data_IF_023830521570
#
_entry.id   IF_023830521570
#
_cell.length_a   1.000
_cell.length_b   1.000
_cell.length_c   1.000
_cell.angle_alpha   90.00
_cell.angle_beta   90.00
_cell.angle_gamma   90.00
#
_symmetry.space_group_name_H-M   'P 1'
#
loop_
_entity.id
_entity.type
_entity.pdbx_description
1 polymer ?
#
# COMPACT_ATOMS: atom_id res chain seq x y z
N UNK A 1 -29.21 18.21 26.08
CA UNK A 1 -28.55 18.63 26.35
C UNK A 1 -27.03 19.04 25.84
N UNK A 2 -26.74 18.08 24.73
CA UNK A 2 -25.69 17.71 24.30
C UNK A 2 -25.30 18.34 22.72
N UNK A 3 -26.14 19.04 22.19
CA UNK A 3 -26.26 19.60 20.56
C UNK A 3 -25.54 20.97 20.79
N UNK A 4 -25.18 21.54 21.51
CA UNK A 4 -24.65 22.84 21.69
C UNK A 4 -23.26 22.67 21.58
N UNK A 5 -22.76 21.46 21.85
CA UNK A 5 -20.87 21.52 22.26
C UNK A 5 -20.40 21.05 21.00
N UNK A 6 -20.76 19.92 19.98
CA UNK A 6 -19.67 20.05 18.27
C UNK A 6 -19.55 20.63 18.13
N UNK A 7 -20.84 21.44 16.84
CA UNK A 7 -20.76 22.30 16.08
C UNK A 7 -20.76 23.46 17.09
N UNK A 8 -21.24 24.23 17.33
CA UNK A 8 -20.73 25.52 17.88
C UNK A 8 -20.01 25.79 18.84
N UNK A 9 -19.25 24.87 19.15
CA UNK A 9 -18.08 24.86 20.05
C UNK A 9 -16.92 24.97 19.21
N UNK A 10 -16.72 24.30 18.55
CA UNK A 10 -15.66 24.07 17.61
C UNK A 10 -15.93 25.19 16.62
N UNK A 11 -17.00 26.08 16.22
CA UNK A 11 -17.15 27.73 15.40
C UNK A 11 -16.65 28.74 16.75
N UNK A 12 -16.61 28.66 17.90
CA UNK A 12 -15.80 29.74 18.79
C UNK A 12 -14.31 29.25 19.14
N UNK A 13 -14.19 27.69 18.90
CA UNK A 13 -12.45 27.86 18.93
C UNK A 13 -11.84 28.41 17.48
N UNK A 14 -12.96 28.16 16.60
CA UNK A 14 -11.76 28.53 15.29
C UNK A 14 -12.05 30.29 15.34
N UNK A 15 -13.20 30.60 15.86
CA UNK A 15 -12.83 32.39 15.74
C UNK A 15 -11.96 32.69 16.84
N UNK A 16 -11.84 32.38 17.95
CA UNK A 16 -10.28 32.46 19.03
C UNK A 16 -9.30 32.09 18.21
N UNK A 17 -9.22 31.12 17.57
CA UNK A 17 -8.06 30.83 17.17
C UNK A 17 -7.83 31.98 15.62
N UNK A 18 -8.87 32.46 15.11
CA UNK A 18 -8.88 33.35 13.94
C UNK A 18 -8.28 34.90 14.29
N UNK A 19 -8.60 35.31 15.48
CA UNK A 19 -8.35 36.51 16.38
C UNK A 19 -7.33 36.60 16.71
N UNK A 20 -6.43 35.82 17.38
CA UNK A 20 -5.15 35.15 17.87
C UNK A 20 -4.19 35.16 16.49
N UNK A 21 -4.53 34.41 15.65
CA UNK A 21 -3.63 34.37 14.25
C UNK A 21 -3.52 35.09 13.34
N UNK A 22 -5.03 35.63 13.13
CA UNK A 22 -5.03 36.68 12.18
C UNK A 22 -5.89 35.90 10.96
N UNK A 23 -6.45 36.80 10.19
CA UNK A 23 -6.87 35.75 8.65
C UNK A 23 -5.97 35.87 7.78
N UNK A 24 -5.04 36.66 7.75
CA UNK A 24 -3.58 37.02 6.88
C UNK A 24 -2.58 35.65 7.17
N UNK A 25 -2.56 35.46 8.36
CA UNK A 25 -1.52 34.33 8.61
C UNK A 25 -2.10 33.09 8.43
N UNK A 26 -3.34 32.86 8.68
CA UNK A 26 -4.08 31.84 8.39
C UNK A 26 -4.08 31.34 6.87
N UNK A 27 -4.57 32.22 6.19
CA UNK A 27 -4.51 32.12 4.38
C UNK A 27 -3.08 32.08 3.77
N UNK A 28 -2.40 32.27 4.34
CA UNK A 28 -1.35 32.38 3.62
C UNK A 28 -0.97 30.70 3.85
N UNK A 29 -0.78 29.94 5.19
CA UNK A 29 -0.59 29.10 5.61
C UNK A 29 -1.37 27.98 4.97
N UNK A 30 -2.48 28.42 4.52
CA UNK A 30 -3.84 27.54 4.15
C UNK A 30 -3.49 27.44 2.71
N UNK A 31 -2.81 28.07 1.93
CA UNK A 31 -2.18 28.62 1.20
C UNK A 31 -1.26 27.28 0.23
N UNK A 32 -0.03 27.40 1.39
CA UNK A 32 0.66 26.56 1.37
C UNK A 32 0.70 24.84 1.75
N UNK A 33 0.00 24.28 2.67
CA UNK A 33 -0.85 23.78 3.50
C UNK A 33 -1.36 22.86 1.86
N UNK A 34 -1.96 23.61 1.55
CA UNK A 34 -3.42 23.23 0.35
C UNK A 34 -2.72 23.05 -1.02
N UNK A 35 -1.67 23.43 -0.97
CA UNK A 35 -1.08 22.67 -2.45
C UNK A 35 0.06 21.67 -1.90
N UNK A 36 0.22 21.56 -0.64
CA UNK A 36 1.12 20.30 -0.35
C UNK A 36 -0.04 18.64 -0.69
N UNK A 37 -1.34 19.06 0.23
CA UNK A 37 -2.19 18.47 0.07
C UNK A 37 -2.65 17.90 -1.41
N UNK A 38 -3.11 19.03 -2.07
CA UNK A 38 -3.42 18.73 -3.76
C UNK A 38 -2.78 18.13 -4.37
N UNK A 39 -1.28 18.06 -4.01
CA UNK A 39 0.17 16.94 -4.60
C UNK A 39 0.50 16.12 -4.51
N UNK A 40 0.04 16.10 -2.97
CA UNK A 40 0.01 14.60 -2.35
C UNK A 40 -1.24 13.94 -3.15
N UNK A 41 -2.27 14.22 -2.97
CA UNK A 41 -3.48 13.75 -3.68
C UNK A 41 -3.78 13.56 -4.69
N UNK A 42 -2.91 13.97 -6.02
CA UNK A 42 -2.92 14.13 -7.18
C UNK A 42 -1.29 12.92 -7.22
N UNK A 43 -0.42 12.66 -6.68
CA UNK A 43 0.63 11.63 -6.37
C UNK A 43 -0.10 10.07 -6.41
N UNK A 44 -1.18 10.09 -5.00
CA UNK A 44 -1.65 9.16 -4.85
C UNK A 44 -2.57 8.68 -6.33
N UNK A 45 -3.68 9.40 -6.27
CA UNK A 45 -4.07 9.53 -7.74
C UNK A 45 -3.39 8.77 -9.42
N UNK A 46 -2.67 9.03 -9.23
CA UNK A 46 -1.58 8.94 -10.25
C UNK A 46 -0.97 7.64 -10.52
N UNK A 47 -0.61 7.39 -9.12
CA UNK A 47 -0.16 5.94 -8.70
C UNK A 47 -0.83 4.99 -9.00
N UNK A 48 -1.64 4.93 -8.48
CA UNK A 48 -2.91 3.96 -8.32
C UNK A 48 -3.44 3.75 -9.88
N UNK A 49 -3.61 5.10 -10.95
CA UNK A 49 -3.72 4.54 -12.28
C UNK A 49 -2.77 3.86 -13.14
N UNK A 50 -1.65 4.10 -13.01
CA UNK A 50 -0.10 3.81 -12.98
C UNK A 50 -0.54 2.08 -12.76
N UNK A 51 -0.76 1.99 -11.68
CA UNK A 51 -1.43 0.31 -11.22
C UNK A 51 -2.70 -0.30 -12.06
N UNK A 52 -3.11 0.58 -12.27
CA UNK A 52 -4.41 -0.38 -13.12
C UNK A 52 -4.09 -0.02 -14.45
N UNK A 53 -3.01 0.96 -14.95
CA UNK A 53 -3.06 0.76 -16.62
C UNK A 53 -1.58 -0.70 -16.65
N UNK A 54 -0.94 -0.87 -15.69
CA UNK A 54 -0.16 -2.04 -16.23
C UNK A 54 -0.40 -3.40 -15.84
N UNK A 55 -1.56 -3.43 -15.40
CA UNK A 55 -2.39 -5.23 -15.44
C UNK A 55 -2.70 -5.47 -16.41
N UNK A 56 -2.89 -4.00 -17.78
CA UNK A 56 -2.99 -5.20 -18.99
C UNK A 56 -1.97 -4.93 -20.05
N UNK A 57 -0.34 -4.91 -19.77
CA UNK A 57 0.49 -4.48 -20.46
C UNK A 57 1.61 -5.90 -20.07
N UNK A 58 2.04 -6.11 -18.80
CA UNK A 58 2.93 -6.81 -17.91
C UNK A 58 2.65 -8.28 -17.04
N UNK A 59 1.92 -8.85 -17.71
CA UNK A 59 1.74 -10.42 -17.87
C UNK A 59 2.98 -10.97 -18.59
N UNK A 60 4.36 -11.16 -18.41
CA UNK A 60 5.18 -11.60 -19.09
C UNK A 60 5.08 -12.92 -18.50
N UNK A 61 4.66 -13.73 -18.78
CA UNK A 61 5.23 -15.12 -18.36
C UNK A 61 6.92 -15.54 -18.18
N UNK A 62 6.83 -15.36 -17.19
CA UNK A 62 8.17 -15.80 -16.61
C UNK A 62 8.76 -17.18 -16.50
N UNK A 63 7.56 -18.44 -17.16
CA UNK A 63 7.73 -19.22 -16.65
C UNK A 63 8.92 -20.06 -17.70
N UNK A 64 10.55 -20.58 -17.10
CA UNK A 64 11.34 -20.79 -18.25
C UNK A 64 11.05 -22.15 -18.52
N UNK A 65 11.18 -22.25 -19.98
CA UNK A 65 11.01 -24.09 -20.60
C UNK A 65 11.50 -24.85 -20.10
N UNK A 66 10.98 -25.21 -19.45
CA UNK A 66 11.65 -26.63 -18.79
C UNK A 66 12.61 -27.55 -19.92
N UNK A 67 13.52 -27.32 -19.62
CA UNK A 67 14.49 -28.11 -20.75
C UNK A 67 14.56 -29.58 -20.24
N UNK A 68 13.50 -30.30 -20.99
CA UNK A 68 13.39 -32.10 -20.99
C UNK A 68 15.35 -32.27 -21.21
N UNK A 69 16.22 -32.47 -20.45
CA UNK A 69 17.09 -32.98 -20.74
C UNK A 69 17.01 -34.19 -19.39
N UNK A 70 17.10 -35.40 -20.12
CA UNK A 70 16.61 -36.56 -20.10
C UNK A 70 18.07 -36.92 -19.29
N UNK A 71 18.37 -37.30 -17.92
CA UNK A 71 19.78 -38.25 -17.28
C UNK A 71 19.13 -39.44 -16.85
N UNK A 72 18.83 -40.73 -17.56
CA UNK A 72 19.02 -41.95 -16.92
C UNK A 72 20.41 -42.47 -16.04
N UNK A 73 20.40 -41.95 -14.73
CA UNK A 73 21.67 -42.79 -14.00
C UNK A 73 21.36 -43.06 -12.93
N UNK A 74 20.78 -43.79 -12.46
CA UNK A 74 20.85 -44.61 -11.20
C UNK A 74 22.26 -45.85 -11.48
N UNK A 75 22.47 -45.77 -10.66
CA UNK A 75 23.43 -46.77 -9.83
C UNK A 75 23.27 -46.64 -9.02
N UNK A 76 22.54 -47.87 -7.97
CA UNK A 76 23.10 -48.76 -7.18
C UNK A 76 23.04 -48.56 -5.56
N UNK A 77 22.74 -47.64 -4.66
CA UNK A 77 22.96 -47.87 -3.36
C UNK A 77 21.83 -48.66 -2.99
N UNK A 78 22.45 -50.26 -2.99
CA UNK A 78 21.88 -50.88 -1.71
C UNK A 78 22.35 -51.07 -0.30
N UNK A 79 21.53 -50.27 0.21
CA UNK A 79 21.35 -50.40 1.81
C UNK A 79 20.10 -51.11 2.31
N UNK A 80 20.17 -52.67 1.96
CA UNK A 80 19.28 -53.83 3.00
C UNK A 80 19.28 -53.14 4.01
N UNK A 81 17.92 -52.54 4.65
CA UNK A 81 17.64 -53.26 6.16
C UNK A 81 16.32 -53.01 6.22
N UNK A 82 15.54 -54.63 5.23
CA UNK A 82 14.31 -54.80 6.27
C UNK A 82 15.35 -55.91 6.92
N UNK A 83 14.93 -57.43 7.71
CA UNK A 83 13.42 -56.84 8.51
C UNK A 83 12.97 -57.37 10.00
N UNK A 84 11.76 -57.62 10.15
CA UNK A 84 11.07 -57.92 11.75
C UNK A 84 10.85 -56.63 13.14
N UNK A 85 9.67 -57.17 13.29
CA UNK A 85 9.21 -58.09 13.56
C UNK A 85 7.62 -57.26 14.40
N UNK A 86 6.66 -57.60 13.09
CA UNK A 86 5.22 -58.76 13.84
C UNK A 86 5.13 -58.91 14.94
N UNK A 87 3.88 -57.96 15.27
CA UNK A 87 3.02 -58.36 16.26
C UNK A 87 1.55 -58.32 15.94
#
# INVERSE_FOLDING_TARGET
MLNNIGLPGLLLIAIVVLVLFGRGKISSLMGEVGKGITAFKKGVDDGKKELEDTDVASARDVTPPDHGDRVPNNPEVTTETEPKDKV
#
